data_IF_603736106398
#
_entry.id   IF_603736106398
#
_cell.length_a   1.000
_cell.length_b   1.000
_cell.length_c   1.000
_cell.angle_alpha   90.00
_cell.angle_beta   90.00
_cell.angle_gamma   90.00
#
_symmetry.space_group_name_H-M   'P 1'
#
loop_
_entity.id
_entity.type
_entity.pdbx_description
1 polymer ?
#
# COMPACT_ATOMS: atom_id res chain seq x y z
N UNK A 1 9.93 13.74 44.23
CA UNK A 1 10.55 13.77 43.33
C UNK A 1 10.60 12.34 42.60
N UNK A 2 10.61 11.56 41.55
CA UNK A 2 10.74 11.40 40.81
C UNK A 2 10.36 11.32 39.14
N UNK A 3 11.77 12.28 38.24
CA UNK A 3 11.06 11.78 36.72
C UNK A 3 10.16 10.95 36.16
N UNK A 4 9.39 11.16 35.15
CA UNK A 4 9.17 10.72 34.41
C UNK A 4 10.15 10.55 33.21
N UNK A 5 10.87 9.42 32.88
CA UNK A 5 12.02 9.32 31.99
C UNK A 5 10.90 9.32 30.41
N UNK A 6 11.31 10.08 29.64
CA UNK A 6 10.53 9.93 28.37
C UNK A 6 11.33 8.15 27.79
N UNK A 7 10.52 7.89 27.39
CA UNK A 7 10.60 6.28 26.68
C UNK A 7 11.83 6.95 25.08
N UNK A 8 12.37 6.76 24.53
CA UNK A 8 13.05 7.23 23.31
C UNK A 8 12.80 6.26 22.24
N UNK A 9 12.56 6.84 21.08
CA UNK A 9 11.97 6.11 19.90
C UNK A 9 12.85 5.65 19.09
N UNK A 10 14.08 5.02 19.72
CA UNK A 10 14.75 3.76 19.25
C UNK A 10 14.51 2.77 20.36
N UNK A 11 14.20 3.10 21.70
CA UNK A 11 13.87 1.77 22.56
C UNK A 11 12.72 0.91 21.89
N UNK A 12 11.26 1.63 21.19
CA UNK A 12 10.33 1.05 20.54
C UNK A 12 10.67 0.28 19.05
N UNK A 13 12.21 0.39 18.60
CA UNK A 13 12.54 0.34 17.29
C UNK A 13 13.17 -1.68 17.63
N UNK A 14 13.91 -1.48 18.91
CA UNK A 14 14.67 -2.42 19.42
C UNK A 14 13.48 -3.30 19.90
N UNK A 15 12.26 -3.07 21.01
CA UNK A 15 11.25 -3.59 21.38
C UNK A 15 10.34 -4.59 20.29
N UNK A 16 10.36 -3.49 18.87
CA UNK A 16 9.54 -4.47 17.96
C UNK A 16 10.60 -5.92 17.38
N UNK A 17 11.75 -5.27 16.84
CA UNK A 17 12.49 -5.99 16.29
C UNK A 17 13.02 -7.73 16.94
N UNK A 18 12.88 -6.81 18.46
CA UNK A 18 13.39 -8.18 19.42
C UNK A 18 12.12 -9.23 19.43
N UNK A 19 10.85 -8.68 19.30
CA UNK A 19 9.67 -9.37 19.34
C UNK A 19 9.06 -9.95 17.70
N UNK A 20 9.50 -9.74 17.01
CA UNK A 20 9.60 -10.90 15.47
C UNK A 20 10.75 -11.61 15.63
N UNK A 21 11.46 -11.43 16.30
CA UNK A 21 13.18 -12.77 16.22
C UNK A 21 12.48 -13.47 17.39
N UNK A 22 11.44 -13.20 18.19
CA UNK A 22 10.80 -14.55 19.41
C UNK A 22 9.82 -14.97 18.66
N UNK A 23 8.87 -14.90 17.69
CA UNK A 23 7.93 -15.09 16.97
C UNK A 23 8.76 -15.94 15.74
N UNK A 24 9.76 -15.92 15.48
CA UNK A 24 10.68 -16.86 14.67
C UNK A 24 11.35 -17.79 14.70
N UNK A 25 11.66 -17.78 16.40
CA UNK A 25 12.48 -18.79 17.36
C UNK A 25 11.18 -20.13 17.83
N UNK A 26 9.98 -19.64 17.93
CA UNK A 26 9.30 -20.53 18.85
C UNK A 26 8.44 -21.48 17.74
N UNK A 27 9.12 -22.82 17.35
CA UNK A 27 7.81 -23.62 16.57
C UNK A 27 6.97 -24.02 17.53
N UNK A 28 5.83 -24.01 16.90
CA UNK A 28 4.63 -25.41 17.05
C UNK A 28 4.17 -25.22 15.88
N UNK A 29 3.81 -26.53 15.87
CA UNK A 29 3.35 -27.30 14.66
C UNK A 29 1.83 -26.70 14.08
N UNK A 30 1.97 -26.01 13.03
CA UNK A 30 0.79 -25.41 12.26
C UNK A 30 0.48 -26.36 11.48
N UNK A 31 -1.17 -26.51 11.97
CA UNK A 31 -1.99 -26.81 11.08
C UNK A 31 -3.00 -25.35 10.70
N UNK A 32 -3.03 -25.05 9.40
CA UNK A 32 -3.76 -23.95 9.30
C UNK A 32 -4.95 -24.15 8.37
N UNK A 33 -6.08 -23.48 8.94
CA UNK A 33 -7.33 -23.50 8.67
C UNK A 33 -8.03 -22.20 8.08
N UNK A 34 -8.22 -21.93 6.75
CA UNK A 34 -8.77 -20.97 6.67
C UNK A 34 -10.58 -20.80 7.12
N UNK A 35 -10.48 -19.79 8.29
CA UNK A 35 -11.54 -19.88 8.64
C UNK A 35 -11.05 -17.90 9.71
N UNK A 36 -10.70 -16.67 8.91
CA UNK A 36 -10.79 -15.68 9.07
C UNK A 36 -9.95 -15.18 9.95
N UNK A 37 -9.42 -16.15 10.61
CA UNK A 37 -8.94 -15.49 12.25
C UNK A 37 -7.55 -16.15 12.79
N UNK A 38 -6.38 -15.68 13.50
CA UNK A 38 -5.32 -16.42 13.68
C UNK A 38 -5.58 -16.72 15.31
N UNK A 39 -5.96 -18.44 15.60
CA UNK A 39 -5.98 -18.52 16.82
C UNK A 39 -4.98 -19.06 16.64
N UNK A 40 -3.95 -18.75 18.23
CA UNK A 40 -3.12 -19.42 18.91
C UNK A 40 -3.45 -19.85 19.97
N UNK A 41 -3.05 -21.30 20.56
CA UNK A 41 -3.28 -22.57 21.33
C UNK A 41 -2.14 -22.49 21.99
N UNK A 42 -2.40 -21.69 23.54
CA UNK A 42 -1.55 -22.41 24.23
C UNK A 42 -1.94 -23.17 25.32
N UNK A 43 -0.75 -23.73 25.89
CA UNK A 43 -1.40 -24.56 26.95
C UNK A 43 -2.61 -24.31 28.26
N UNK A 44 -2.17 -22.71 28.23
CA UNK A 44 -2.94 -22.32 29.79
C UNK A 44 -3.83 -21.58 28.70
N UNK A 45 -3.95 -20.63 28.16
CA UNK A 45 -5.06 -19.50 27.37
C UNK A 45 -5.09 -19.78 25.76
N UNK A 46 -6.24 -19.08 25.31
CA UNK A 46 -6.65 -19.45 23.87
C UNK A 46 -6.40 -18.01 23.61
N UNK A 47 -5.11 -17.56 22.86
CA UNK A 47 -5.35 -15.94 22.07
C UNK A 47 -6.11 -16.33 21.16
N UNK A 48 -7.08 -14.86 20.72
CA UNK A 48 -7.59 -15.02 19.55
C UNK A 48 -7.49 -13.75 18.97
N UNK A 49 -6.45 -13.42 18.12
CA UNK A 49 -6.57 -11.83 17.57
C UNK A 49 -7.07 -11.66 16.01
N UNK A 50 -8.09 -10.64 16.01
CA UNK A 50 -8.77 -10.31 15.12
C UNK A 50 -7.93 -9.85 14.14
N UNK A 51 -7.55 -10.62 13.13
CA UNK A 51 -6.26 -9.94 12.06
C UNK A 51 -7.23 -8.33 11.72
N UNK A 52 -6.27 -7.32 11.28
CA UNK A 52 -6.13 -6.25 11.41
C UNK A 52 -7.01 -5.95 9.85
N UNK A 53 -7.94 -7.09 9.49
CA UNK A 53 -7.94 -7.19 7.62
C UNK A 53 -9.68 -7.58 8.06
N UNK A 54 -10.28 -7.37 8.81
CA UNK A 54 -11.59 -7.35 9.02
C UNK A 54 -12.52 -6.31 8.33
N UNK A 55 -14.06 -6.36 7.81
CA UNK A 55 -14.25 -5.82 7.07
C UNK A 55 -14.68 -4.36 7.47
N UNK A 56 -13.95 -3.66 8.98
CA UNK A 56 -14.78 -2.61 9.29
C UNK A 56 -13.30 -1.86 9.58
N UNK A 57 -12.27 -2.27 8.99
CA UNK A 57 -11.25 -1.88 8.10
C UNK A 57 -11.35 -0.62 7.20
N UNK A 58 -11.18 0.97 6.68
CA UNK A 58 -11.20 0.99 5.47
C UNK A 58 -9.72 0.54 4.53
N UNK A 59 -10.76 -0.11 3.93
CA UNK A 59 -9.33 -0.73 2.81
C UNK A 59 -8.96 0.56 2.37
N UNK A 60 -7.97 0.93 1.61
CA UNK A 60 -6.92 1.78 0.42
C UNK A 60 -7.96 2.31 -0.46
N UNK A 61 -9.12 2.64 -0.43
CA UNK A 61 -10.27 4.00 -0.85
C UNK A 61 -11.24 3.93 0.04
N UNK A 62 -10.83 5.28 1.22
CA UNK A 62 -11.89 5.71 2.02
C UNK A 62 -12.51 7.18 1.74
N UNK A 63 -13.58 7.92 1.63
CA UNK A 63 -13.60 9.37 2.02
C UNK A 63 -13.76 9.52 2.90
N UNK A 64 -12.72 11.27 2.90
CA UNK A 64 -12.90 11.59 4.45
C UNK A 64 -14.58 11.70 5.08
N UNK A 65 -15.45 11.40 4.16
CA UNK A 65 -16.89 11.74 4.93
C UNK A 65 -17.27 10.32 5.32
N UNK A 66 -16.72 9.11 4.96
CA UNK A 66 -16.68 7.63 5.58
C UNK A 66 -16.37 7.81 6.65
N UNK A 67 -14.97 8.15 6.76
CA UNK A 67 -14.27 7.96 7.93
C UNK A 67 -15.10 9.18 9.11
N UNK A 68 -15.45 10.04 8.63
CA UNK A 68 -16.29 11.25 9.29
C UNK A 68 -17.70 10.29 10.08
N UNK A 69 -18.32 9.23 9.23
CA UNK A 69 -19.41 8.71 10.05
C UNK A 69 -19.10 7.60 10.79
N UNK A 70 -18.03 6.56 10.23
CA UNK A 70 -17.32 5.79 11.07
C UNK A 70 -17.06 6.15 12.29
N UNK A 71 -16.25 7.24 12.22
CA UNK A 71 -15.81 7.29 13.53
C UNK A 71 -16.98 8.71 14.69
N UNK A 72 -17.78 8.71 13.83
CA UNK A 72 -19.12 9.63 14.57
C UNK A 72 -18.50 10.64 14.89
N UNK A 73 -17.45 11.61 14.44
CA UNK A 73 -16.43 12.74 14.17
C UNK A 73 -16.86 13.85 13.24
N UNK A 74 -16.91 15.07 13.43
CA UNK A 74 -16.97 16.00 11.99
C UNK A 74 -16.47 15.93 10.59
N UNK A 75 -16.44 16.24 9.90
CA UNK A 75 -15.73 16.00 8.86
C UNK A 75 -14.48 17.10 8.96
N UNK A 76 -15.02 17.91 9.34
CA UNK A 76 -13.52 19.25 9.43
C UNK A 76 -12.37 19.09 10.54
N UNK A 77 -12.92 18.09 11.27
CA UNK A 77 -12.31 17.33 12.55
C UNK A 77 -11.15 16.52 11.57
N UNK A 78 -12.11 15.57 11.23
CA UNK A 78 -11.16 14.48 9.97
C UNK A 78 -10.15 15.56 9.32
N UNK A 79 -10.42 15.97 8.38
CA UNK A 79 -9.75 16.74 7.41
C UNK A 79 -8.58 17.66 8.18
N UNK A 80 -8.94 18.37 9.05
CA UNK A 80 -7.73 18.97 10.25
C UNK A 80 -6.54 17.82 11.07
N UNK A 81 -7.04 16.82 11.32
CA UNK A 81 -5.98 15.58 11.92
C UNK A 81 -5.27 15.20 10.54
N UNK A 82 -5.83 14.88 9.31
CA UNK A 82 -5.32 14.24 8.48
C UNK A 82 -4.37 15.50 7.79
N UNK A 83 -4.62 16.51 7.63
CA UNK A 83 -3.30 17.65 7.39
C UNK A 83 -2.31 17.69 8.48
N UNK A 84 -2.73 17.37 9.95
CA UNK A 84 -1.52 17.52 10.95
C UNK A 84 -0.66 16.00 10.79
N UNK A 85 -1.53 14.97 10.30
CA UNK A 85 -0.78 13.68 10.38
C UNK A 85 0.13 13.50 8.96
N UNK A 86 0.08 14.72 7.89
CA UNK A 86 0.74 14.85 6.81
C UNK A 86 0.32 13.63 5.50
N UNK A 87 -1.15 12.96 6.09
CA UNK A 87 -1.84 12.17 4.94
C UNK A 87 -2.11 13.29 3.64
N UNK A 88 -1.42 12.96 2.75
CA UNK A 88 -1.84 13.42 1.26
C UNK A 88 -2.91 12.32 -0.05
N UNK A 89 -3.73 13.26 -0.23
CA UNK A 89 -4.51 12.23 -1.39
C UNK A 89 -4.01 12.19 -2.72
N UNK A 90 -3.63 10.96 -2.64
CA UNK A 90 -2.92 10.49 -4.42
C UNK A 90 -4.37 9.57 -4.80
N UNK A 91 -4.39 10.29 -6.34
CA UNK A 91 -4.66 9.64 -7.13
C UNK A 91 -4.26 7.80 -7.33
N UNK A 92 -5.09 6.77 -8.03
CA UNK A 92 -5.15 5.74 -8.20
C UNK A 92 -3.93 5.55 -9.09
N UNK A 93 -3.06 5.02 -9.21
CA UNK A 93 -2.26 4.55 -10.45
C UNK A 93 -3.01 2.99 -11.02
N UNK A 94 -2.95 4.10 -12.56
CA UNK A 94 -3.64 2.97 -13.33
C UNK A 94 -3.07 2.19 -13.96
N UNK A 95 -3.48 0.16 -13.80
CA UNK A 95 -2.92 -0.53 -13.87
C UNK A 95 -3.50 -1.27 -15.05
N UNK A 96 -2.85 -1.71 -16.62
CA UNK A 96 -3.56 -2.14 -17.34
C UNK A 96 -4.88 -3.30 -17.28
N UNK A 97 -4.23 -4.27 -15.98
CA UNK A 97 -4.98 -5.31 -16.18
C UNK A 97 -4.91 -5.66 -14.81
N UNK A 98 -6.21 -6.63 -14.56
CA UNK A 98 -6.29 -7.42 -13.54
C UNK A 98 -5.87 -8.75 -13.30
N UNK A 99 -4.53 -9.03 -12.56
CA UNK A 99 -3.98 -10.58 -12.95
C UNK A 99 -4.55 -11.39 -12.13
N UNK A 100 -4.82 -12.62 -12.74
CA UNK A 100 -5.03 -13.91 -12.00
C UNK A 100 -4.03 -14.12 -11.27
N UNK A 101 -4.12 -14.77 -10.43
CA UNK A 101 -3.09 -15.26 -8.91
C UNK A 101 -2.17 -16.11 -9.60
N UNK A 102 -2.31 -16.95 -10.81
CA UNK A 102 -1.42 -17.67 -11.62
C UNK A 102 -0.59 -16.64 -12.57
N UNK A 103 -1.37 -15.86 -12.96
CA UNK A 103 -0.12 -14.83 -13.82
C UNK A 103 0.75 -14.08 -12.96
N UNK A 104 0.12 -13.65 -11.71
CA UNK A 104 1.31 -12.96 -10.86
C UNK A 104 2.32 -14.31 -10.39
N UNK A 105 1.71 -15.54 -10.25
CA UNK A 105 2.84 -15.94 -9.95
C UNK A 105 4.11 -16.62 -11.10
N UNK A 106 3.39 -16.80 -12.31
CA UNK A 106 4.43 -16.90 -13.05
C UNK A 106 5.25 -15.89 -13.77
N UNK A 107 4.47 -14.27 -13.39
CA UNK A 107 5.18 -13.25 -13.81
C UNK A 107 6.80 -12.88 -12.85
N UNK A 108 6.35 -13.34 -11.15
CA UNK A 108 7.45 -13.34 -10.49
C UNK A 108 8.71 -14.38 -10.33
N UNK A 109 8.24 -15.21 -10.90
CA UNK A 109 8.99 -16.90 -11.76
C UNK A 109 9.96 -16.29 -12.71
N UNK A 110 9.29 -15.78 -13.57
CA UNK A 110 10.07 -15.56 -14.85
C UNK A 110 10.83 -14.60 -14.76
N UNK A 111 10.44 -13.15 -13.81
CA UNK A 111 11.56 -12.22 -13.35
C UNK A 111 12.69 -12.83 -12.81
N UNK A 112 12.39 -13.66 -11.45
CA UNK A 112 13.32 -13.92 -10.72
C UNK A 112 14.50 -14.73 -11.70
N UNK A 113 14.08 -15.81 -12.24
CA UNK A 113 14.75 -16.40 -13.41
C UNK A 113 15.63 -15.41 -14.28
N UNK A 114 15.47 -14.73 -14.91
CA UNK A 114 15.97 -13.79 -15.93
C UNK A 114 17.13 -12.88 -14.71
N UNK A 115 16.40 -12.35 -13.42
CA UNK A 115 17.76 -11.35 -12.52
C UNK A 115 18.65 -12.76 -12.18
N UNK A 116 18.59 -13.82 -11.93
CA UNK A 116 19.56 -14.99 -11.79
C UNK A 116 20.34 -15.42 -13.24
N UNK A 117 20.11 -15.00 -14.54
CA UNK A 117 20.74 -15.34 -15.32
C UNK A 117 21.52 -13.84 -15.62
N UNK A 118 21.15 -12.52 -15.27
CA UNK A 118 21.98 -11.74 -15.24
C UNK A 118 22.58 -11.42 -14.79
N UNK A 119 22.73 -11.77 -13.30
CA UNK A 119 24.01 -12.04 -12.46
C UNK A 119 24.75 -12.84 -13.12
N UNK A 120 24.18 -14.16 -13.62
CA UNK A 120 25.54 -15.02 -14.30
C UNK A 120 26.28 -14.37 -15.77
N UNK A 121 25.54 -13.63 -15.97
CA UNK A 121 25.96 -13.58 -17.46
C UNK A 121 24.91 -12.44 -18.35
N UNK A 122 25.58 -11.68 -18.22
CA UNK A 122 24.82 -9.81 -18.27
C UNK A 122 24.50 -10.07 -19.50
N UNK A 123 23.29 -9.98 -19.77
CA UNK A 123 22.53 -10.33 -21.01
C UNK A 123 21.60 -9.04 -22.00
N UNK A 124 21.72 -7.72 -20.87
CA UNK A 124 20.89 -6.65 -21.30
C UNK A 124 21.34 -6.49 -22.28
N UNK A 125 22.78 -6.25 -22.65
CA UNK A 125 23.88 -5.64 -23.35
C UNK A 125 23.27 -5.87 -24.74
N UNK A 126 22.79 -6.99 -24.77
CA UNK A 126 22.88 -8.14 -25.88
C UNK A 126 21.40 -7.96 -26.30
N UNK A 127 20.61 -7.44 -25.57
CA UNK A 127 19.09 -7.62 -25.65
C UNK A 127 18.64 -6.85 -26.77
N UNK A 128 17.82 -7.32 -28.15
CA UNK A 128 16.81 -6.71 -28.92
C UNK A 128 16.01 -6.29 -28.66
N UNK A 129 14.84 -5.22 -28.27
CA UNK A 129 13.48 -5.47 -27.80
C UNK A 129 12.61 -4.25 -29.50
N UNK A 130 11.62 -5.25 -29.98
CA UNK A 130 10.53 -4.31 -30.52
C UNK A 130 9.09 -4.25 -29.90
N UNK A 131 8.47 -3.22 -30.43
CA UNK A 131 7.16 -3.29 -29.24
C UNK A 131 6.68 -2.02 -30.94
N UNK A 132 4.98 -2.24 -31.05
CA UNK A 132 3.94 -1.81 -32.15
C UNK A 132 3.86 -0.45 -31.48
N UNK A 133 3.81 0.90 -31.33
CA UNK A 133 2.73 1.76 -30.85
C UNK A 133 1.93 2.84 -31.80
N UNK A 134 1.08 2.70 -31.33
CA UNK A 134 -0.40 3.16 -32.53
C UNK A 134 0.18 4.47 -32.50
N UNK A 135 -0.03 5.21 -33.46
CA UNK A 135 -0.02 6.79 -33.38
C UNK A 135 -1.19 7.47 -34.14
N UNK A 136 -1.80 8.30 -33.28
CA UNK A 136 -3.21 8.95 -33.54
C UNK A 136 -2.35 10.52 -34.11
N UNK A 137 -3.40 10.56 -35.12
CA UNK A 137 -3.18 11.64 -35.91
C UNK A 137 -3.73 13.12 -35.65
N UNK A 138 -4.52 12.97 -34.33
CA UNK A 138 -4.97 14.24 -33.82
C UNK A 138 -5.31 13.56 -32.14
N UNK A 139 -4.64 14.36 -30.98
CA UNK A 139 -4.60 14.14 -29.81
C UNK A 139 -4.32 15.01 -29.14
N UNK A 140 -5.91 15.47 -28.50
CA UNK A 140 -6.43 16.08 -27.41
C UNK A 140 -6.27 16.02 -26.19
N UNK A 141 -5.19 16.61 -25.83
CA UNK A 141 -4.47 16.52 -24.67
C UNK A 141 -4.78 17.99 -23.34
N UNK A 142 -5.91 17.52 -22.34
CA UNK A 142 -6.48 18.74 -21.45
C UNK A 142 -4.78 19.33 -20.48
N UNK A 143 -5.55 20.65 -21.27
CA UNK A 143 -3.80 21.43 -20.37
C UNK A 143 -4.14 22.11 -19.22
N UNK A 144 -2.93 22.11 -18.33
CA UNK A 144 -3.53 22.78 -17.09
C UNK A 144 -3.11 24.46 -17.33
N UNK A 145 -4.27 24.98 -17.02
CA UNK A 145 -3.71 26.13 -16.91
C UNK A 145 -4.00 27.11 -15.67
N UNK A 146 -3.35 28.00 -15.01
CA UNK A 146 -3.16 29.12 -13.72
C UNK A 146 -4.61 30.20 -14.12
N UNK A 147 -5.68 30.32 -13.43
CA UNK A 147 -6.40 30.98 -13.12
C UNK A 147 -7.03 31.79 -11.92
N UNK A 148 -7.42 33.02 -11.89
CA UNK A 148 -7.70 33.45 -10.50
C UNK A 148 -9.07 32.43 -9.85
N UNK A 149 -9.36 32.27 -8.25
CA UNK A 149 -10.49 31.66 -7.89
C UNK A 149 -11.99 32.39 -8.78
N UNK A 150 -12.64 31.09 -9.10
CA UNK A 150 -13.96 31.09 -9.70
C UNK A 150 -13.89 31.93 -11.22
N UNK A 151 -12.53 32.14 -11.89
CA UNK A 151 -12.47 32.69 -13.35
C UNK A 151 -13.02 30.98 -13.75
N UNK A 152 -13.10 31.22 -15.13
CA UNK A 152 -13.94 29.61 -16.10
C UNK A 152 -12.65 29.46 -16.69
N UNK A 153 -12.23 28.22 -16.46
CA UNK A 153 -11.35 27.54 -17.05
C UNK A 153 -10.98 27.44 -18.46
N UNK A 154 -10.45 27.79 -19.29
CA UNK A 154 -10.42 27.29 -20.99
C UNK A 154 -10.27 26.30 -21.16
N UNK A 155 -11.17 26.13 -21.76
CA UNK A 155 -11.47 24.08 -22.13
C UNK A 155 -10.99 24.13 -23.70
N UNK A 156 -10.68 24.68 -24.17
CA UNK A 156 -10.04 24.59 -25.64
C UNK A 156 -8.39 25.12 -25.69
N UNK A 157 -7.51 24.52 -26.79
CA UNK A 157 -6.43 25.01 -26.93
C UNK A 157 -6.44 26.06 -27.80
N UNK A 158 -5.88 27.29 -27.82
CA UNK A 158 -5.62 28.12 -28.69
C UNK A 158 -4.99 27.29 -30.44
N UNK A 159 -6.12 27.65 -31.29
CA UNK A 159 -5.82 27.33 -32.67
C UNK A 159 -4.21 27.69 -33.01
#
# INVERSE_FOLDING_TARGET
MMGRRGINVSELSDTYANGLQLIMDLQPQTQYTIHHNLTLIYPKYTLTIPLPWGPAFPTSYCSSRSISRWLKIDHKAVLSHLRKVEFKKKLHVWVPHQLTPKNMMDRIFICEALAKRDEIGPFLKRMVTRDEKGVTYYSIVRKRSWSKCCDAAQTVAKP
#
